data_IF_451107600213
#
_entry.id   IF_451107600213
#
_cell.length_a   1.000
_cell.length_b   1.000
_cell.length_c   1.000
_cell.angle_alpha   90.00
_cell.angle_beta   90.00
_cell.angle_gamma   90.00
#
_symmetry.space_group_name_H-M   'P 1'
#
loop_
_entity.id
_entity.type
_entity.pdbx_description
1 polymer ?
#
# COMPACT_ATOMS: atom_id res chain seq x y z
N UNK A 1 -55.84 4.40 -21.52
CA UNK A 1 -55.68 4.05 -21.60
C UNK A 1 -54.62 3.24 -20.20
N UNK A 2 -54.69 2.46 -19.37
CA UNK A 2 -53.95 2.36 -18.28
C UNK A 2 -53.07 1.43 -18.97
N UNK A 3 -51.50 1.56 -18.68
CA UNK A 3 -50.60 0.28 -18.39
C UNK A 3 -49.93 0.51 -17.18
N UNK A 4 -49.77 -0.07 -15.83
CA UNK A 4 -48.83 -0.21 -15.07
C UNK A 4 -47.95 -0.96 -15.57
N UNK A 5 -46.69 -0.11 -15.04
CA UNK A 5 -45.18 -0.03 -15.13
C UNK A 5 -44.30 0.32 -14.11
N UNK A 6 -44.95 0.55 -12.78
CA UNK A 6 -44.29 0.68 -11.52
C UNK A 6 -43.82 -0.33 -10.03
N UNK A 7 -44.08 -0.96 -10.33
CA UNK A 7 -43.71 -2.35 -9.05
C UNK A 7 -42.44 -2.91 -9.70
N UNK A 8 -41.52 -2.67 -9.90
CA UNK A 8 -39.93 -3.64 -10.21
C UNK A 8 -39.51 -2.98 -10.12
N UNK A 9 -39.08 -1.76 -9.06
CA UNK A 9 -37.69 -0.78 -8.84
C UNK A 9 -37.47 -0.78 -7.10
N UNK A 10 -38.71 -1.05 -6.41
CA UNK A 10 -38.70 -1.04 -5.20
C UNK A 10 -38.54 -2.29 -4.37
N UNK A 11 -38.57 -3.73 -4.75
CA UNK A 11 -38.07 -4.52 -4.09
C UNK A 11 -36.40 -5.28 -4.03
N UNK A 12 -35.65 -4.23 -4.95
CA UNK A 12 -34.20 -4.26 -5.15
C UNK A 12 -33.28 -3.86 -3.92
N UNK A 13 -34.28 -2.63 -3.06
CA UNK A 13 -33.80 -1.85 -1.54
C UNK A 13 -33.46 -2.61 -0.90
N UNK A 14 -34.60 -3.91 -0.72
CA UNK A 14 -34.75 -4.45 0.31
C UNK A 14 -33.67 -5.68 0.97
N UNK A 15 -32.93 -6.28 -0.14
CA UNK A 15 -32.44 -6.84 -0.39
C UNK A 15 -30.81 -6.29 0.01
N UNK A 16 -30.10 -5.03 -0.40
CA UNK A 16 -29.13 -4.23 -0.24
C UNK A 16 -29.43 -4.49 1.53
N UNK A 17 -30.49 -3.71 2.44
CA UNK A 17 -30.38 -3.54 3.80
C UNK A 17 -29.85 -4.70 4.57
N UNK A 18 -30.44 -5.64 4.14
CA UNK A 18 -29.94 -7.11 4.64
C UNK A 18 -28.91 -7.62 4.88
N UNK A 19 -28.13 -7.54 3.55
CA UNK A 19 -27.01 -7.44 3.48
C UNK A 19 -25.90 -6.51 4.31
N UNK A 20 -26.06 -5.69 4.62
CA UNK A 20 -25.37 -4.74 5.36
C UNK A 20 -25.56 -5.01 6.79
N UNK A 21 -26.99 -5.67 7.15
CA UNK A 21 -27.02 -5.70 8.52
C UNK A 21 -26.18 -6.83 8.94
N UNK A 22 -25.71 -7.97 8.37
CA UNK A 22 -25.47 -9.21 9.05
C UNK A 22 -23.79 -9.24 8.72
N UNK A 23 -22.92 -7.96 8.30
CA UNK A 23 -21.74 -8.19 8.07
C UNK A 23 -20.85 -7.05 9.64
N UNK A 24 -22.09 -6.54 10.57
CA UNK A 24 -21.88 -5.58 11.40
C UNK A 24 -21.32 -5.85 12.59
N UNK A 25 -21.26 -7.44 12.95
CA UNK A 25 -21.23 -8.34 13.42
C UNK A 25 -19.49 -8.62 14.07
N UNK A 26 -19.00 -9.13 13.38
CA UNK A 26 -18.07 -9.85 12.88
C UNK A 26 -16.67 -9.42 13.63
N UNK A 27 -16.52 -8.67 13.70
CA UNK A 27 -14.85 -7.95 14.44
C UNK A 27 -14.77 -6.98 15.71
N UNK A 28 -15.20 -7.86 16.57
CA UNK A 28 -14.76 -7.04 18.15
C UNK A 28 -13.67 -7.98 18.45
N UNK A 29 -12.58 -7.65 19.29
CA UNK A 29 -11.40 -8.20 20.01
C UNK A 29 -10.81 -8.85 19.78
N UNK A 30 -9.23 -8.91 19.74
CA UNK A 30 -8.56 -9.56 20.70
C UNK A 30 -7.02 -9.67 20.59
N UNK A 31 -6.51 -8.89 21.42
CA UNK A 31 -4.75 -8.32 21.84
C UNK A 31 -4.52 -9.28 23.00
N UNK A 32 -4.23 -10.28 21.91
CA UNK A 32 -3.43 -11.11 23.42
C UNK A 32 -1.89 -11.03 22.59
N UNK A 33 -0.81 -10.34 23.46
CA UNK A 33 0.39 -10.50 23.94
C UNK A 33 0.03 -11.61 24.48
N UNK A 34 1.75 -12.78 24.32
CA UNK A 34 2.15 -13.77 25.37
C UNK A 34 3.46 -13.11 26.03
N UNK A 35 2.89 -12.91 27.32
CA UNK A 35 4.45 -12.91 28.32
C UNK A 35 4.58 -14.48 28.36
N UNK A 36 5.95 -15.00 28.43
CA UNK A 36 6.40 -15.84 28.75
C UNK A 36 7.39 -15.74 29.70
N UNK A 37 7.77 -15.38 30.56
CA UNK A 37 9.02 -15.41 31.44
C UNK A 37 9.09 -17.09 32.18
N UNK A 38 10.62 -17.24 31.92
CA UNK A 38 11.66 -17.76 32.42
C UNK A 38 12.91 -18.59 32.22
N UNK A 39 13.83 -17.86 32.75
CA UNK A 39 14.73 -18.47 33.32
C UNK A 39 15.54 -19.54 32.50
N UNK A 40 17.23 -19.65 32.61
CA UNK A 40 18.37 -18.90 33.29
C UNK A 40 19.37 -19.86 32.28
N UNK A 41 20.93 -19.18 31.87
CA UNK A 41 21.99 -19.44 32.34
C UNK A 41 22.56 -18.27 31.90
N UNK A 42 23.99 -18.24 33.20
CA UNK A 42 24.68 -16.92 33.40
C UNK A 42 25.74 -17.15 32.54
N UNK A 43 26.36 -16.24 32.03
CA UNK A 43 27.84 -15.66 32.16
C UNK A 43 28.08 -14.08 32.06
N UNK A 44 28.40 -13.69 33.52
CA UNK A 44 29.16 -12.51 33.56
C UNK A 44 29.90 -12.12 32.80
N UNK A 45 29.85 -10.65 32.40
CA UNK A 45 30.91 -9.09 31.81
C UNK A 45 30.34 -8.11 32.31
N UNK A 46 31.04 -7.78 32.99
CA UNK A 46 31.92 -6.09 33.30
C UNK A 46 30.69 -4.91 32.77
N UNK A 47 30.30 -4.13 33.59
CA UNK A 47 29.23 -2.83 33.34
C UNK A 47 29.76 -2.24 31.97
N UNK A 48 29.16 -1.28 31.51
CA UNK A 48 29.46 0.15 30.98
C UNK A 48 27.55 0.13 31.00
N UNK A 49 27.30 1.66 31.47
CA UNK A 49 25.72 1.56 31.48
C UNK A 49 25.61 2.39 30.30
N UNK A 50 24.87 1.46 29.14
CA UNK A 50 24.18 1.73 28.00
C UNK A 50 23.33 3.12 28.45
N UNK A 51 23.09 4.19 27.88
CA UNK A 51 21.89 5.12 27.56
C UNK A 51 20.96 4.37 27.14
N UNK A 52 20.26 4.06 28.21
CA UNK A 52 18.44 3.73 27.97
C UNK A 52 18.13 4.28 26.68
N UNK A 53 18.36 4.36 25.57
CA UNK A 53 17.27 4.10 24.54
C UNK A 53 16.13 4.51 24.71
N UNK A 54 15.25 5.75 25.27
CA UNK A 54 13.85 5.72 25.72
C UNK A 54 13.55 5.54 24.49
N UNK A 55 12.60 3.93 24.14
CA UNK A 55 12.03 4.20 23.56
C UNK A 55 10.93 5.43 22.98
N UNK A 56 11.42 6.34 22.37
CA UNK A 56 9.76 7.27 22.47
C UNK A 56 8.88 6.30 21.02
N UNK A 57 7.75 5.73 21.68
CA UNK A 57 6.38 5.83 20.85
C UNK A 57 6.32 7.35 20.85
N UNK A 58 6.48 7.61 19.60
CA UNK A 58 6.27 9.34 19.02
C UNK A 58 6.16 8.49 17.54
N UNK A 59 4.86 8.74 16.87
CA UNK A 59 4.41 8.83 15.88
C UNK A 59 4.56 10.21 15.55
N UNK A 60 5.54 10.66 15.48
CA UNK A 60 5.67 12.41 15.26
C UNK A 60 5.29 12.56 13.80
N UNK A 61 4.14 13.04 13.80
CA UNK A 61 3.43 13.40 12.32
C UNK A 61 4.77 14.60 12.04
N UNK A 62 4.71 14.41 10.39
CA UNK A 62 6.13 14.79 9.92
C UNK A 62 5.60 15.75 9.68
N UNK A 63 6.02 17.36 9.36
CA UNK A 63 5.95 18.27 8.89
C UNK A 63 5.05 18.26 7.72
N UNK A 64 3.96 19.19 7.20
CA UNK A 64 3.38 19.18 5.80
C UNK A 64 5.23 19.40 4.40
N UNK A 65 5.82 20.28 4.99
CA UNK A 65 7.71 19.48 3.97
C UNK A 65 8.02 18.90 4.27
N UNK A 66 8.37 17.65 5.22
CA UNK A 66 8.57 16.83 5.16
C UNK A 66 8.00 15.28 4.66
N UNK A 67 6.30 15.65 4.65
CA UNK A 67 5.37 14.30 4.24
C UNK A 67 5.76 14.67 2.45
N UNK A 68 5.72 16.16 2.06
CA UNK A 68 5.60 16.19 0.77
C UNK A 68 7.16 15.45 0.40
N UNK A 69 8.10 15.53 0.79
CA UNK A 69 9.22 15.51 0.15
C UNK A 69 9.54 13.97 0.26
N UNK A 70 8.58 12.91 1.31
CA UNK A 70 8.56 11.87 1.82
C UNK A 70 7.73 11.33 0.83
N UNK A 71 6.55 11.71 -0.07
CA UNK A 71 6.00 11.18 -1.17
C UNK A 71 6.35 11.73 -2.30
N UNK A 72 7.42 12.43 -2.98
CA UNK A 72 7.67 12.32 -3.60
C UNK A 72 9.07 11.66 -3.69
N UNK A 73 9.97 11.26 -3.00
CA UNK A 73 11.21 10.35 -2.84
C UNK A 73 10.19 8.21 -3.04
N UNK A 74 9.40 8.40 -2.07
CA UNK A 74 8.65 6.85 -2.08
C UNK A 74 8.09 6.90 -3.68
N UNK A 75 7.65 8.59 -4.63
CA UNK A 75 7.26 7.48 -5.76
C UNK A 75 8.16 7.27 -6.69
N UNK A 76 9.17 8.42 -6.60
CA UNK A 76 10.69 7.72 -7.85
C UNK A 76 10.95 6.08 -7.32
N UNK A 77 10.95 5.89 -5.60
CA UNK A 77 11.57 4.84 -5.18
C UNK A 77 10.77 3.78 -5.85
N UNK A 78 9.19 3.57 -6.31
CA UNK A 78 8.14 2.82 -6.56
C UNK A 78 8.37 2.99 -7.98
N UNK A 79 8.74 4.00 -8.62
CA UNK A 79 8.71 4.22 -10.52
C UNK A 79 10.11 3.68 -10.75
N UNK A 80 11.45 3.01 -9.99
CA UNK A 80 12.52 3.00 -9.94
C UNK A 80 13.02 1.13 -9.82
N UNK A 81 11.82 0.52 -8.98
CA UNK A 81 11.96 -1.04 -8.42
C UNK A 81 11.59 -1.42 -10.20
N UNK A 82 11.98 -2.88 -10.12
CA UNK A 82 11.51 -3.50 -11.26
C UNK A 82 10.91 -3.79 -10.92
N UNK A 83 9.99 -4.75 -12.74
CA UNK A 83 8.62 -4.83 -13.11
C UNK A 83 8.63 -6.66 -12.42
N UNK A 84 9.41 -7.46 -12.26
CA UNK A 84 9.43 -8.62 -11.66
C UNK A 84 9.17 -8.60 -10.10
N UNK A 85 9.60 -7.73 -9.38
CA UNK A 85 9.90 -7.08 -8.05
C UNK A 85 8.42 -6.64 -7.80
N UNK A 86 8.05 -6.01 -8.51
CA UNK A 86 6.50 -5.64 -7.71
C UNK A 86 5.65 -6.40 -8.11
N UNK A 87 5.72 -7.03 -9.07
CA UNK A 87 4.52 -8.26 -9.38
C UNK A 87 4.59 -9.67 -8.35
N UNK A 88 6.52 -9.94 -8.02
CA UNK A 88 5.74 -10.55 -7.45
C UNK A 88 5.53 -10.59 -5.54
N UNK A 89 5.56 -9.10 -5.95
CA UNK A 89 5.04 -9.06 -3.84
C UNK A 89 3.68 -8.43 -4.13
N UNK A 90 2.89 -8.48 -5.28
CA UNK A 90 1.63 -8.36 -5.30
C UNK A 90 0.35 -9.18 -4.25
N UNK A 91 -0.81 -8.53 -3.69
CA UNK A 91 -0.90 -9.46 -2.00
C UNK A 91 -0.48 -9.30 -1.21
N UNK A 92 0.67 -8.35 -1.16
CA UNK A 92 1.64 -8.37 0.20
C UNK A 92 1.98 -6.77 -0.02
N UNK A 93 2.64 -6.23 -0.79
CA UNK A 93 3.04 -4.95 -0.56
C UNK A 93 2.55 -4.39 -1.49
N UNK A 94 2.59 -4.75 -2.78
CA UNK A 94 1.53 -4.12 -3.38
C UNK A 94 0.42 -4.76 -4.01
N UNK A 95 -0.85 -3.81 -5.11
CA UNK A 95 -1.99 -4.22 -5.30
C UNK A 95 -1.93 -3.75 -6.75
N UNK A 96 -2.41 -4.95 -7.63
CA UNK A 96 -2.79 -4.56 -9.05
C UNK A 96 -4.09 -4.33 -9.27
N UNK A 97 -4.39 -3.51 -10.46
CA UNK A 97 -5.90 -3.70 -10.88
C UNK A 97 -5.59 -3.07 -12.79
N UNK A 98 -6.37 -3.91 -13.53
CA UNK A 98 -6.64 -3.50 -15.06
C UNK A 98 -7.57 -1.83 -14.45
N UNK A 99 -7.15 -0.41 -15.15
CA UNK A 99 -8.02 0.56 -15.26
C UNK A 99 -8.00 1.00 -16.74
N UNK A 100 -9.13 0.97 -17.62
CA UNK A 100 -9.26 1.22 -18.72
C UNK A 100 -8.90 2.53 -19.30
N UNK A 101 -8.27 2.35 -20.22
CA UNK A 101 -6.84 3.35 -20.65
C UNK A 101 -5.60 3.13 -20.32
N UNK A 102 -5.33 2.84 -19.38
CA UNK A 102 -4.32 2.85 -18.62
C UNK A 102 -3.42 1.18 -18.88
N UNK A 103 -4.31 0.30 -18.58
CA UNK A 103 -3.99 -0.89 -19.08
C UNK A 103 -3.72 -1.96 -17.59
N UNK A 104 -2.62 -2.54 -17.25
CA UNK A 104 -2.58 -2.95 -15.60
C UNK A 104 -1.74 -2.05 -15.10
N UNK A 105 -2.18 -1.60 -13.72
CA UNK A 105 -1.31 -0.88 -13.21
C UNK A 105 -0.96 -1.38 -11.71
N UNK A 106 -0.06 -0.68 -10.94
CA UNK A 106 0.27 -1.12 -9.73
C UNK A 106 -0.15 0.15 -8.28
N UNK A 107 -0.42 -0.65 -7.83
CA UNK A 107 -0.61 0.62 -6.65
C UNK A 107 0.27 -0.07 -5.74
N UNK A 108 0.88 1.56 -4.68
CA UNK A 108 1.59 1.39 -3.32
C UNK A 108 0.65 2.07 -2.30
N UNK A 109 0.80 1.58 -1.06
CA UNK A 109 0.08 2.36 0.07
C UNK A 109 1.27 2.66 1.20
N UNK A 110 1.65 4.04 1.35
CA UNK A 110 2.37 4.26 2.61
C UNK A 110 1.22 4.69 3.74
N UNK A 111 2.18 5.03 4.86
CA UNK A 111 1.46 6.05 5.95
C UNK A 111 0.88 6.99 5.52
N UNK A 112 1.29 7.97 4.21
CA UNK A 112 1.45 9.46 3.64
C UNK A 112 0.52 9.50 2.32
N UNK A 113 0.57 8.16 1.92
CA UNK A 113 0.16 8.64 0.35
C UNK A 113 -0.39 7.12 -0.37
N UNK A 114 -1.16 7.16 -1.52
CA UNK A 114 -1.46 5.99 -2.13
C UNK A 114 -1.10 6.14 -3.32
N UNK A 115 -0.17 5.60 -4.30
CA UNK A 115 0.49 5.63 -5.29
C UNK A 115 -0.04 4.82 -6.59
N UNK A 116 -0.04 4.92 -7.64
CA UNK A 116 -0.28 4.36 -8.82
C UNK A 116 0.63 4.66 -9.57
N UNK A 117 0.95 3.38 -10.16
CA UNK A 117 2.27 2.61 -11.11
C UNK A 117 1.81 2.32 -12.59
N UNK A 118 1.86 3.09 -13.63
CA UNK A 118 1.61 2.53 -14.66
C UNK A 118 2.90 2.43 -15.66
N UNK A 119 3.01 0.81 -16.27
CA UNK A 119 3.84 0.23 -16.88
C UNK A 119 3.50 0.25 -18.77
N UNK A 120 3.57 0.99 -19.28
CA UNK A 120 3.21 1.08 -20.66
C UNK A 120 3.81 0.16 -21.76
N UNK A 121 3.77 -0.71 -22.35
CA UNK A 121 4.14 -2.06 -22.93
C UNK A 121 4.40 -1.04 -24.18
N UNK A 122 4.40 -0.15 -24.99
CA UNK A 122 4.07 0.15 -26.35
C UNK A 122 5.09 1.07 -26.42
N UNK A 123 5.85 1.81 -25.13
CA UNK A 123 6.63 3.00 -25.28
C UNK A 123 8.00 2.49 -23.90
N UNK A 124 7.51 1.43 -23.51
CA UNK A 124 8.49 1.05 -22.28
C UNK A 124 8.81 2.18 -21.39
N UNK A 125 7.79 2.94 -20.85
CA UNK A 125 8.00 3.91 -19.84
C UNK A 125 7.45 3.35 -18.81
N UNK A 126 7.71 3.58 -17.72
CA UNK A 126 6.81 3.41 -16.28
C UNK A 126 6.58 5.11 -15.86
N UNK A 127 5.77 5.03 -15.32
CA UNK A 127 5.07 6.49 -14.88
C UNK A 127 4.49 6.07 -13.22
N UNK A 128 4.73 7.01 -12.58
CA UNK A 128 4.05 6.96 -11.46
C UNK A 128 3.37 7.79 -10.62
N UNK A 129 2.05 8.15 -10.39
CA UNK A 129 1.29 8.87 -9.66
C UNK A 129 1.00 9.14 -8.60
N UNK A 130 0.58 10.29 -7.45
CA UNK A 130 0.02 9.91 -6.65
C UNK A 130 -1.72 9.83 -7.37
N UNK A 131 -2.32 8.83 -6.48
CA UNK A 131 -3.52 8.14 -6.46
C UNK A 131 -4.39 9.27 -6.05
N UNK A 132 -5.39 9.46 -6.91
CA UNK A 132 -6.48 10.71 -6.62
C UNK A 132 -8.37 9.72 -7.04
N UNK A 133 -8.78 9.82 -6.00
CA UNK A 133 -10.27 8.51 -5.80
C UNK A 133 -10.84 10.08 -6.60
N UNK A 134 -10.97 11.62 -7.25
CA UNK A 134 -11.58 11.78 -8.25
C UNK A 134 -11.60 12.31 -9.46
N UNK A 135 -10.15 11.55 -9.77
CA UNK A 135 -9.61 11.43 -11.34
C UNK A 135 -10.36 10.37 -12.27
N UNK A 136 -11.09 10.82 -13.18
CA UNK A 136 -11.08 9.36 -13.96
C UNK A 136 -10.84 8.01 -13.82
N UNK A 137 -9.15 7.92 -14.25
CA UNK A 137 -8.06 6.83 -13.89
C UNK A 137 -7.34 6.63 -12.91
N UNK A 138 -7.88 7.15 -11.59
CA UNK A 138 -7.22 7.65 -10.35
C UNK A 138 -5.64 8.24 -10.49
N UNK A 139 -5.45 8.77 -11.23
CA UNK A 139 -3.72 9.41 -11.74
C UNK A 139 -4.31 11.10 -11.25
N UNK A 140 -3.06 11.40 -10.25
CA UNK A 140 -2.99 12.42 -9.32
C UNK A 140 -1.85 13.41 -9.95
N UNK A 141 -0.69 13.92 -9.11
CA UNK A 141 0.25 14.32 -9.57
C UNK A 141 1.30 13.15 -10.22
N UNK A 142 1.56 13.54 -11.22
CA UNK A 142 3.34 13.00 -11.80
C UNK A 142 4.23 13.05 -10.76
N UNK A 143 4.86 11.99 -10.43
CA UNK A 143 6.00 11.76 -9.50
C UNK A 143 7.65 11.34 -10.15
N UNK A 144 7.27 10.33 -10.50
CA UNK A 144 8.46 9.69 -11.58
C UNK A 144 8.01 9.10 -13.44
N UNK A 145 8.39 9.38 -14.05
CA UNK A 145 8.24 9.01 -14.98
C UNK A 145 9.91 8.60 -15.61
N UNK A 146 9.98 7.24 -16.45
CA UNK A 146 11.15 6.68 -16.89
C UNK A 146 11.42 5.11 -17.78
N UNK A 147 12.12 5.30 -18.10
CA UNK A 147 12.33 3.33 -18.54
C UNK A 147 11.99 2.76 -17.78
N UNK A 148 10.90 1.67 -18.29
CA UNK A 148 10.77 0.61 -17.12
C UNK A 148 11.69 -0.23 -16.89
N UNK A 149 12.51 -0.59 -15.99
CA UNK A 149 13.12 -1.61 -15.37
C UNK A 149 12.42 -2.59 -15.10
N UNK A 150 12.35 -3.98 -16.21
CA UNK A 150 12.03 -5.37 -16.22
C UNK A 150 12.44 -5.96 -15.23
N UNK A 151 13.88 -6.25 -14.83
CA UNK A 151 14.32 -7.20 -13.98
C UNK A 151 15.54 -6.01 -13.83
N UNK A 152 16.26 -6.62 -12.30
CA UNK A 152 17.05 -5.80 -11.42
C UNK A 152 18.40 -6.17 -12.02
N UNK A 153 19.32 -6.13 -12.40
CA UNK A 153 20.89 -6.61 -13.13
C UNK A 153 21.12 -7.10 -11.98
N UNK A 154 21.33 -8.58 -11.59
CA UNK A 154 22.22 -9.63 -10.45
C UNK A 154 23.36 -8.40 -9.94
N UNK A 155 22.92 -8.20 -8.47
CA UNK A 155 24.22 -7.25 -7.80
C UNK A 155 25.50 -8.58 -7.76
N UNK A 156 26.10 -7.92 -8.27
CA UNK A 156 27.45 -9.23 -8.17
C UNK A 156 28.03 -9.21 -6.56
N UNK A 157 27.43 -9.87 -6.02
CA UNK A 157 27.68 -10.33 -4.61
C UNK A 157 29.35 -10.52 -4.80
N UNK A 158 30.38 -9.15 -4.08
CA UNK A 158 31.72 -9.83 -3.85
C UNK A 158 31.16 -11.34 -2.84
N UNK A 159 31.58 -12.04 -3.00
CA UNK A 159 31.60 -13.11 -2.25
C UNK A 159 33.49 -12.75 -1.51
N UNK A 160 33.31 -12.79 -0.25
CA UNK A 160 34.11 -12.80 0.96
C UNK A 160 35.26 -12.15 1.41
#
# INVERSE_FOLDING_TARGET
>A
MANKKIIHQWWFWLFVLIIIGTIGVYYVNNNHTPTNTDNKVAKITKKRPKPVKKSKPVTEKRTPEEEQTFIERAGQAFGQEDSQTIQKYVGSMYSSAYVDGLGMTYTWKTSDAKYIRVDNTDNGITSVYLYDDNAENHLGKNLYQGETIKQMAPRDNYNQ
#
